data_IF_611318671162
#
_entry.id   IF_611318671162
#
_cell.length_a   1.000
_cell.length_b   1.000
_cell.length_c   1.000
_cell.angle_alpha   90.00
_cell.angle_beta   90.00
_cell.angle_gamma   90.00
#
_symmetry.space_group_name_H-M   'P 1'
#
loop_
_entity.id
_entity.type
_entity.pdbx_description
1 polymer ?
#
# COMPACT_ATOMS: atom_id res chain seq x y z
N UNK A 1 -17.72 5.91 26.54
CA UNK A 1 -17.98 5.41 25.78
C UNK A 1 -16.35 4.87 25.39
N UNK A 2 -16.03 3.52 24.86
CA UNK A 2 -14.88 2.96 24.94
C UNK A 2 -14.16 3.98 22.96
N UNK A 3 -13.21 4.53 23.77
CA UNK A 3 -12.73 5.07 22.36
C UNK A 3 -12.27 4.35 21.55
N UNK A 4 -13.41 4.51 20.11
CA UNK A 4 -12.54 3.36 18.74
C UNK A 4 -11.18 3.86 18.84
N UNK A 5 -9.84 2.87 18.92
CA UNK A 5 -8.62 3.27 18.38
C UNK A 5 -8.62 3.30 16.79
N UNK A 6 -8.05 4.16 16.31
CA UNK A 6 -7.52 4.32 14.62
C UNK A 6 -6.00 3.68 14.92
N UNK A 7 -5.38 2.47 13.47
CA UNK A 7 -4.66 2.53 13.42
C UNK A 7 -4.41 3.06 11.87
N UNK A 8 -3.18 3.99 11.97
CA UNK A 8 -2.66 4.39 10.37
C UNK A 8 -1.43 3.21 10.00
N UNK A 9 -1.69 2.69 8.33
CA UNK A 9 -0.80 1.51 7.66
C UNK A 9 -0.56 2.31 6.14
N UNK A 10 1.10 2.80 6.30
CA UNK A 10 1.52 2.39 5.20
C UNK A 10 1.86 1.45 4.31
N UNK A 11 1.79 0.64 3.17
CA UNK A 11 1.78 0.01 2.11
C UNK A 11 3.16 0.22 1.69
N UNK A 12 4.73 0.05 1.92
CA UNK A 12 5.42 0.12 1.52
C UNK A 12 5.43 -0.85 -0.03
N UNK A 13 5.57 -0.45 -0.95
CA UNK A 13 5.38 -1.20 -2.28
C UNK A 13 6.80 -1.90 -3.07
N UNK A 14 8.00 -1.09 -3.00
CA UNK A 14 9.22 -1.61 -2.74
C UNK A 14 9.21 -3.38 -1.49
N UNK A 15 8.94 -3.42 -0.43
CA UNK A 15 8.81 -4.42 0.51
C UNK A 15 8.42 -5.45 0.01
N UNK A 16 7.16 -5.21 -0.74
CA UNK A 16 6.08 -6.14 -1.13
C UNK A 16 6.87 -6.48 -2.89
N UNK A 17 7.06 -5.98 -4.02
CA UNK A 17 7.55 -6.35 -4.77
C UNK A 17 8.97 -5.56 -4.88
N UNK A 18 10.03 -6.41 -4.28
CA UNK A 18 11.22 -5.62 -4.34
C UNK A 18 11.99 -6.29 -5.33
N UNK A 19 11.38 -6.88 -6.32
CA UNK A 19 12.12 -7.82 -8.00
C UNK A 19 10.74 -7.30 -8.62
N UNK A 20 10.33 -6.90 -9.37
CA UNK A 20 9.55 -6.32 -10.66
C UNK A 20 8.60 -7.73 -10.93
N UNK A 21 7.62 -8.03 -10.90
CA UNK A 21 6.82 -9.51 -11.20
C UNK A 21 6.80 -10.31 -9.58
N UNK A 22 7.44 -10.05 -8.81
CA UNK A 22 7.53 -11.07 -7.54
C UNK A 22 7.05 -10.26 -5.96
N UNK A 23 6.01 -10.95 -6.10
CA UNK A 23 4.91 -10.33 -4.95
C UNK A 23 5.31 -11.49 -3.44
N UNK A 24 5.72 -10.48 -2.82
CA UNK A 24 5.53 -11.28 -1.53
C UNK A 24 4.94 -10.59 -0.03
N UNK A 25 3.75 -11.25 0.25
CA UNK A 25 2.85 -10.82 1.49
C UNK A 25 2.85 -12.37 2.24
N UNK A 26 4.22 -12.58 2.70
CA UNK A 26 4.36 -13.55 3.72
C UNK A 26 4.76 -13.39 4.53
N UNK A 27 4.98 -13.78 6.74
CA UNK A 27 5.84 -13.92 7.57
C UNK A 27 5.20 -11.85 7.80
N UNK A 28 6.23 -11.01 8.06
CA UNK A 28 6.45 -9.47 8.85
C UNK A 28 5.73 -9.16 7.32
N UNK A 29 5.44 -9.38 6.22
CA UNK A 29 4.88 -9.25 5.25
C UNK A 29 3.75 -9.01 5.01
N UNK A 30 2.69 -9.94 5.64
CA UNK A 30 1.69 -10.23 5.71
C UNK A 30 0.96 -8.86 6.43
N UNK A 31 0.24 -8.65 5.06
CA UNK A 31 -0.79 -7.42 5.10
C UNK A 31 -2.23 -8.12 5.84
N UNK A 32 -2.70 -8.70 4.90
CA UNK A 32 -3.93 -9.36 5.53
C UNK A 32 -4.03 -9.80 6.71
N UNK A 33 -3.06 -10.73 7.43
CA UNK A 33 -2.79 -11.05 8.93
C UNK A 33 -2.65 -10.06 10.07
N UNK A 34 -2.11 -9.00 9.43
CA UNK A 34 -2.01 -7.40 10.30
C UNK A 34 -3.77 -6.79 10.28
N UNK A 35 -4.40 -7.11 9.01
CA UNK A 35 -5.48 -6.32 9.39
C UNK A 35 -6.79 -6.87 10.08
N UNK A 36 -6.44 -8.77 9.95
CA UNK A 36 -7.17 -9.71 11.18
C UNK A 36 -6.80 -9.11 12.35
N UNK A 37 -5.69 -8.96 12.55
CA UNK A 37 -5.54 -8.87 13.97
C UNK A 37 -5.98 -7.38 14.52
N UNK A 38 -5.68 -5.99 13.80
CA UNK A 38 -6.49 -5.11 13.80
C UNK A 38 -8.00 -5.53 14.25
N UNK A 39 -8.47 -6.11 13.41
CA UNK A 39 -10.32 -6.52 13.33
C UNK A 39 -10.39 -7.28 14.45
N UNK A 40 -9.91 -7.90 14.98
CA UNK A 40 -10.14 -8.86 16.21
C UNK A 40 -9.68 -8.10 17.41
N UNK A 41 -9.17 -7.17 17.77
CA UNK A 41 -8.99 -6.07 18.54
C UNK A 41 -9.79 -4.87 17.93
N UNK A 42 -10.65 -5.13 17.87
CA UNK A 42 -11.61 -3.49 17.19
C UNK A 42 -11.25 -2.34 16.99
N UNK A 43 -9.69 -2.45 16.51
CA UNK A 43 -9.24 -1.22 15.76
C UNK A 43 -9.49 -1.51 14.20
N UNK A 44 -10.04 0.13 14.17
CA UNK A 44 -10.11 0.54 12.70
C UNK A 44 -9.17 1.31 11.69
N UNK A 45 -8.96 0.87 10.49
CA UNK A 45 -8.15 0.79 9.62
C UNK A 45 -7.99 1.86 8.84
N UNK A 46 -6.89 3.13 8.92
CA UNK A 46 -6.67 4.16 7.87
C UNK A 46 -5.96 3.87 7.02
N UNK A 47 -5.64 2.69 6.12
CA UNK A 47 -5.05 2.44 4.89
C UNK A 47 -4.57 3.64 3.77
N UNK A 48 -2.87 3.81 3.73
CA UNK A 48 -2.31 4.50 3.14
C UNK A 48 -1.25 3.85 1.77
N UNK A 49 -2.06 3.17 0.61
CA UNK A 49 -1.52 2.42 -0.23
C UNK A 49 -0.21 2.49 -1.16
N UNK A 50 -0.21 3.69 -1.35
CA UNK A 50 0.98 5.12 -1.70
C UNK A 50 0.27 5.09 -2.83
N UNK A 51 1.17 4.99 -4.35
CA UNK A 51 2.63 4.28 -4.80
C UNK A 51 3.64 4.98 -3.80
N UNK A 52 3.51 5.87 -3.81
CA UNK A 52 4.47 6.96 -2.65
C UNK A 52 4.68 7.06 -1.58
N UNK A 53 4.74 6.94 -0.60
CA UNK A 53 4.31 6.85 0.78
C UNK A 53 5.44 7.44 1.68
N UNK A 54 6.27 8.27 1.11
CA UNK A 54 7.13 8.98 1.56
C UNK A 54 8.44 7.85 2.61
N UNK A 55 7.54 8.36 4.11
CA UNK A 55 7.34 8.01 5.73
C UNK A 55 9.09 7.43 6.22
N UNK A 56 10.31 8.23 5.51
CA UNK A 56 11.64 8.20 5.58
C UNK A 56 12.02 6.63 5.22
N UNK A 57 11.14 5.81 4.28
CA UNK A 57 11.34 4.98 3.44
C UNK A 57 12.48 4.68 2.91
N UNK A 58 12.83 3.87 2.15
CA UNK A 58 14.46 3.51 1.03
C UNK A 58 13.36 4.13 0.18
N UNK A 59 13.42 5.20 -1.15
CA UNK A 59 13.47 5.72 -2.35
C UNK A 59 11.57 6.28 -1.96
N UNK A 60 11.03 6.24 -0.52
CA UNK A 60 9.93 6.45 -0.06
C UNK A 60 9.06 5.21 -0.29
N UNK A 61 9.18 4.19 -0.33
CA UNK A 61 8.65 3.10 -0.98
C UNK A 61 8.36 2.39 -2.19
N UNK A 62 9.18 3.32 -3.48
CA UNK A 62 9.05 2.86 -4.73
C UNK A 62 10.17 1.75 -4.45
N UNK A 63 10.14 0.90 -5.42
CA UNK A 63 11.00 -0.08 -5.96
C UNK A 63 12.34 0.58 -6.63
N UNK A 64 13.69 0.01 -6.26
CA UNK A 64 14.35 0.55 -7.23
C UNK A 64 14.19 0.53 -8.64
N UNK A 65 13.97 -1.05 -8.99
CA UNK A 65 13.81 -1.34 -10.19
C UNK A 65 13.04 -0.32 -11.52
N UNK A 66 12.28 0.45 -10.66
CA UNK A 66 11.82 1.85 -11.62
C UNK A 66 12.96 2.09 -11.97
N UNK A 67 13.98 2.14 -11.63
CA UNK A 67 15.02 3.62 -12.32
C UNK A 67 15.89 2.53 -13.32
N UNK A 68 15.71 1.21 -13.23
CA UNK A 68 16.41 0.53 -14.58
C UNK A 68 15.84 0.74 -16.47
N UNK A 69 14.73 1.82 -16.08
CA UNK A 69 14.11 2.60 -17.13
C UNK A 69 14.72 4.09 -16.80
N UNK A 70 15.59 3.87 -17.94
CA UNK A 70 16.49 5.34 -17.95
C UNK A 70 15.78 6.76 -18.48
N UNK A 71 14.82 6.93 -18.94
CA UNK A 71 13.88 8.12 -18.73
C UNK A 71 12.80 8.08 -18.26
N UNK A 72 12.10 7.18 -16.85
CA UNK A 72 11.34 7.39 -16.37
C UNK A 72 11.41 8.87 -15.69
N UNK A 73 10.13 8.89 -15.51
CA UNK A 73 9.64 9.89 -15.16
C UNK A 73 8.45 9.88 -13.35
N UNK A 74 9.26 9.78 -12.30
CA UNK A 74 8.14 8.77 -11.15
C UNK A 74 7.31 9.73 -10.64
N UNK A 75 6.75 9.84 -9.98
CA UNK A 75 5.16 10.67 -8.98
C UNK A 75 4.69 11.15 -10.32
N UNK A 76 4.73 10.58 -11.37
CA UNK A 76 3.99 11.88 -12.70
C UNK A 76 3.37 10.93 -13.54
N UNK A 77 2.91 11.24 -14.79
CA UNK A 77 1.71 11.09 -15.78
C UNK A 77 2.60 10.08 -16.71
N UNK A 78 4.27 9.67 -16.25
CA UNK A 78 5.08 9.50 -17.50
C UNK A 78 3.99 8.02 -17.47
N UNK A 79 4.04 7.52 -19.03
CA UNK A 79 3.56 6.04 -18.83
C UNK A 79 4.22 4.75 -18.41
N UNK A 80 5.44 4.93 -18.46
CA UNK A 80 6.26 3.74 -17.64
C UNK A 80 6.11 3.31 -15.78
N UNK A 81 5.87 4.39 -15.40
CA UNK A 81 5.60 4.99 -13.58
C UNK A 81 4.13 4.70 -13.95
N UNK A 82 2.97 5.24 -14.80
CA UNK A 82 1.90 4.71 -14.67
C UNK A 82 1.29 3.05 -14.33
N UNK A 83 2.22 2.56 -15.37
CA UNK A 83 1.82 1.06 -15.70
C UNK A 83 2.73 0.16 -14.97
N UNK A 84 3.70 0.57 -13.90
CA UNK A 84 4.03 0.19 -13.11
C UNK A 84 2.96 0.31 -11.78
N UNK A 85 2.63 1.31 -11.68
CA UNK A 85 1.27 1.50 -10.79
C UNK A 85 0.54 0.81 -10.98
N UNK A 86 -0.20 0.92 -12.26
CA UNK A 86 -1.55 -0.21 -12.21
C UNK A 86 -1.11 -1.33 -12.00
N UNK A 87 -0.27 -2.12 -12.43
CA UNK A 87 0.45 -3.48 -12.08
C UNK A 87 0.49 -3.87 -10.40
N UNK A 88 0.85 -2.95 -9.59
CA UNK A 88 1.19 -2.89 -8.38
C UNK A 88 -0.30 -2.96 -7.37
N UNK A 89 -1.01 -1.92 -7.95
CA UNK A 89 -2.63 -1.89 -7.05
C UNK A 89 -3.34 -2.74 -7.70
N UNK A 90 -3.06 -3.43 -8.97
CA UNK A 90 -4.04 -4.61 -9.55
C UNK A 90 -3.75 -5.62 -8.54
N UNK A 91 -2.83 -5.98 -8.02
CA UNK A 91 -2.80 -6.91 -7.19
C UNK A 91 -2.57 -6.67 -5.64
N UNK A 92 -2.51 -5.72 -5.09
CA UNK A 92 -2.88 -4.96 -3.97
C UNK A 92 -4.42 -4.68 -3.35
N UNK A 93 -5.04 -4.00 -4.06
CA UNK A 93 -6.59 -3.88 -4.25
C UNK A 93 -7.47 -4.69 -4.06
N UNK A 94 -6.98 -5.91 -5.08
CA UNK A 94 -8.29 -6.86 -4.69
C UNK A 94 -8.11 -7.61 -3.43
N UNK A 95 -6.70 -8.13 -2.71
CA UNK A 95 -6.39 -8.37 -1.27
C UNK A 95 -6.94 -6.91 -0.26
N UNK A 96 -7.24 -6.09 -0.16
CA UNK A 96 -7.47 -4.80 0.80
C UNK A 96 -9.18 -5.31 0.31
N UNK A 97 -9.71 -5.39 -0.87
CA UNK A 97 -11.28 -5.39 -1.00
C UNK A 97 -11.99 -5.91 0.19
N UNK A 98 -12.02 -7.19 0.48
CA UNK A 98 -12.80 -7.84 1.60
C UNK A 98 -12.40 -7.05 3.18
N UNK A 99 -11.50 -6.70 3.19
CA UNK A 99 -11.15 -5.40 4.78
C UNK A 99 -11.86 -3.95 4.50
N UNK A 100 -12.77 -3.89 3.36
CA UNK A 100 -13.05 -2.53 3.36
C UNK A 100 -14.13 -2.90 4.16
N UNK A 101 -14.86 -1.61 5.17
CA UNK A 101 -15.67 -1.36 5.85
C UNK A 101 -16.87 -2.08 5.46
N UNK A 102 -17.04 -1.83 4.16
CA UNK A 102 -18.56 -1.93 3.38
C UNK A 102 -18.75 -3.72 3.20
N UNK A 103 -17.82 -4.25 3.35
CA UNK A 103 -17.52 -5.24 2.71
C UNK A 103 -17.48 -6.26 3.96
N UNK A 104 -17.23 -5.49 5.45
CA UNK A 104 -17.57 -6.35 6.42
C UNK A 104 -16.05 -6.54 7.09
N UNK A 105 -14.85 -5.60 6.37
CA UNK A 105 -13.68 -5.42 7.26
C UNK A 105 -13.97 -4.22 7.91
N UNK A 106 -12.37 -3.70 8.37
CA UNK A 106 -12.23 -2.94 9.23
C UNK A 106 -11.71 -1.87 8.84
N UNK A 107 -11.11 -1.63 7.07
CA UNK A 107 -10.41 -0.31 6.72
C UNK A 107 -11.78 0.64 6.27
N UNK A 108 -11.42 1.85 6.59
CA UNK A 108 -12.56 2.68 6.90
C UNK A 108 -12.27 3.80 5.82
N UNK A 109 -11.44 4.17 6.01
CA UNK A 109 -10.63 5.25 4.51
C UNK A 109 -9.48 5.11 4.17
N UNK A 110 -9.17 5.15 2.73
CA UNK A 110 -8.07 5.05 1.54
C UNK A 110 -7.83 6.45 1.13
N UNK A 111 -6.44 6.63 1.45
CA UNK A 111 -5.46 7.59 1.21
C UNK A 111 -5.22 7.52 -0.04
N UNK A 112 -5.20 8.41 -1.32
CA UNK A 112 -4.72 8.27 -2.56
C UNK A 112 -3.41 9.29 -2.62
N UNK A 113 -2.11 8.77 -2.93
CA UNK A 113 -0.47 9.15 -3.04
C UNK A 113 -0.24 10.07 -1.75
N UNK A 114 0.70 10.61 -1.39
CA UNK A 114 0.86 11.44 -0.72
C UNK A 114 1.86 12.74 -0.80
N UNK A 115 1.39 13.75 -0.14
CA UNK A 115 1.80 14.88 -0.15
C UNK A 115 2.68 14.90 -1.60
N UNK A 116 1.96 15.77 -2.89
CA UNK A 116 1.43 15.71 -3.71
C UNK A 116 1.98 17.28 -3.90
N UNK A 117 1.34 17.99 -3.14
CA UNK A 117 1.63 19.48 -3.12
C UNK A 117 2.57 20.24 -3.10
#
# INVERSE_FOLDING_TARGET
TPSTLLVIRYVPWNFHEAVQGVYNFTGDRDLEYFLSLANQTGLLVILRPGPYICAEWEMGGLPAWLLQKPNIILRSADTDYLEAVNSWLAILLPKMKPWLYINGGNIITVQVENEYG
#
